data_IF_880209109279
#
_entry.id   IF_880209109279
#
_cell.length_a   1.000
_cell.length_b   1.000
_cell.length_c   1.000
_cell.angle_alpha   90.00
_cell.angle_beta   90.00
_cell.angle_gamma   90.00
#
_symmetry.space_group_name_H-M   'P 1'
#
loop_
_entity.id
_entity.type
_entity.pdbx_description
1 polymer ?
#
# COMPACT_ATOMS: atom_id res chain seq x y z
N UNK A 1 -13.50 12.20 20.32
CA UNK A 1 -13.29 12.40 19.34
C UNK A 1 -11.77 12.20 18.74
N UNK A 2 -10.89 12.30 19.13
CA UNK A 2 -9.52 12.45 18.92
C UNK A 2 -9.08 11.01 19.18
N UNK A 3 -9.62 10.07 19.66
CA UNK A 3 -9.42 8.76 19.71
C UNK A 3 -9.74 7.65 18.40
N UNK A 4 -11.13 7.53 18.33
CA UNK A 4 -11.49 6.89 17.04
C UNK A 4 -10.29 7.50 15.45
N UNK A 5 -10.18 8.74 15.77
CA UNK A 5 -9.25 8.99 14.11
C UNK A 5 -7.71 8.51 14.21
N UNK A 6 -7.33 8.31 15.63
CA UNK A 6 -6.33 7.99 16.01
C UNK A 6 -5.97 6.44 15.39
N UNK A 7 -7.33 5.27 16.15
CA UNK A 7 -7.35 4.08 15.28
C UNK A 7 -7.85 3.95 14.21
N UNK A 8 -8.06 4.68 13.52
CA UNK A 8 -8.59 4.78 12.07
C UNK A 8 -7.37 4.76 11.56
N UNK A 9 -6.21 6.00 11.70
CA UNK A 9 -4.95 6.25 11.29
C UNK A 9 -4.01 4.99 11.34
N UNK A 10 -3.88 4.19 12.53
CA UNK A 10 -3.27 3.39 12.64
C UNK A 10 -3.34 2.20 11.89
N UNK A 11 -4.78 2.10 11.67
CA UNK A 11 -5.66 0.82 11.12
C UNK A 11 -4.84 0.95 9.61
N UNK A 12 -5.40 1.98 9.00
CA UNK A 12 -4.69 2.37 7.76
C UNK A 12 -3.16 2.26 7.31
N UNK A 13 -2.74 2.47 7.93
CA UNK A 13 -0.86 2.62 8.13
C UNK A 13 -0.92 1.14 8.20
N UNK A 14 -1.26 0.40 8.92
CA UNK A 14 -0.75 -1.10 9.07
C UNK A 14 -1.82 -1.79 8.00
N UNK A 15 -3.03 -1.64 7.24
CA UNK A 15 -3.52 -2.13 6.54
C UNK A 15 -2.39 -2.22 5.18
N UNK A 16 -2.07 -0.52 4.67
CA UNK A 16 -1.42 -0.20 3.41
C UNK A 16 -0.02 -0.42 3.63
N UNK A 17 0.50 -0.89 4.77
CA UNK A 17 1.82 -1.32 4.78
C UNK A 17 1.99 -3.02 4.78
N UNK A 18 1.28 -3.29 5.43
CA UNK A 18 1.14 -5.01 5.68
C UNK A 18 0.08 -5.89 5.07
N UNK A 19 0.49 -6.65 4.11
CA UNK A 19 -0.50 -8.27 3.73
C UNK A 19 -1.02 -8.80 5.12
N UNK A 20 -2.02 -8.98 4.87
CA UNK A 20 -3.01 -9.87 6.09
C UNK A 20 -3.42 -11.18 5.29
N UNK A 21 -3.52 -11.60 4.12
CA UNK A 21 -3.76 -12.51 3.04
C UNK A 21 -2.61 -13.21 2.44
N UNK A 22 -2.19 -13.90 2.71
CA UNK A 22 -0.52 -14.74 2.52
C UNK A 22 -1.24 -16.05 1.45
N UNK A 23 -2.19 -16.16 1.07
CA UNK A 23 -2.50 -17.22 0.01
C UNK A 23 -1.69 -17.25 -1.52
N UNK A 24 -1.86 -16.07 -1.91
CA UNK A 24 -1.95 -15.67 -3.07
C UNK A 24 -0.34 -14.33 -3.18
N UNK A 25 0.14 -15.05 -2.83
CA UNK A 25 1.83 -13.91 -3.40
C UNK A 25 1.36 -12.66 -4.13
N UNK A 26 0.66 -12.12 -3.77
CA UNK A 26 0.42 -10.16 -4.15
C UNK A 26 0.99 -9.40 -3.01
N UNK A 27 1.08 -8.24 -3.47
CA UNK A 27 1.78 -7.10 -2.79
C UNK A 27 0.74 -6.89 -1.96
N UNK A 28 1.61 -5.90 -0.95
CA UNK A 28 0.48 -4.86 -0.39
C UNK A 28 0.26 -3.43 -1.42
N UNK A 29 -0.94 -2.60 -0.97
CA UNK A 29 -1.10 -1.63 -1.62
C UNK A 29 -0.07 -0.60 -2.15
N UNK A 30 0.46 -0.23 -0.88
CA UNK A 30 1.85 0.36 -1.35
C UNK A 30 2.77 -0.01 -2.13
N UNK A 31 3.29 -1.21 -1.90
CA UNK A 31 4.36 -2.26 -2.70
C UNK A 31 3.77 -1.96 -4.59
N UNK A 32 2.59 -2.27 -4.53
CA UNK A 32 2.00 -2.54 -5.79
C UNK A 32 1.69 -1.20 -6.16
N UNK A 33 1.61 0.20 -5.47
CA UNK A 33 1.72 1.75 -6.16
C UNK A 33 2.89 2.09 -6.52
N UNK A 34 3.98 1.21 -5.85
CA UNK A 34 5.66 1.48 -6.32
C UNK A 34 6.10 0.87 -7.48
N UNK A 35 5.51 0.00 -7.31
CA UNK A 35 5.76 -0.82 -8.64
C UNK A 35 5.31 -0.31 -9.91
N UNK A 36 3.68 -0.15 -9.89
CA UNK A 36 3.18 0.71 -11.29
C UNK A 36 3.71 1.98 -11.53
N UNK A 37 3.90 3.12 -10.14
CA UNK A 37 4.88 3.75 -10.93
C UNK A 37 6.28 4.02 -11.37
N UNK A 38 7.14 2.94 -10.55
CA UNK A 38 8.39 2.61 -11.48
C UNK A 38 8.30 1.90 -12.89
N UNK A 39 7.22 1.70 -13.48
CA UNK A 39 6.74 0.72 -15.02
C UNK A 39 6.45 2.09 -15.82
N UNK A 40 5.33 3.23 -15.06
CA UNK A 40 5.42 3.72 -15.95
C UNK A 40 5.90 5.06 -15.92
N UNK A 41 6.91 5.37 -15.18
CA UNK A 41 7.98 5.90 -15.14
C UNK A 41 9.24 5.31 -16.59
N UNK A 42 9.02 4.47 -16.36
CA UNK A 42 9.98 3.43 -17.04
C UNK A 42 9.39 3.88 -18.97
N UNK A 43 8.90 3.22 -19.02
CA UNK A 43 7.46 3.86 -20.35
C UNK A 43 7.30 5.02 -20.66
N UNK A 44 7.61 5.96 -19.48
CA UNK A 44 8.11 7.15 -20.52
C UNK A 44 9.31 7.90 -20.89
N UNK A 45 10.57 7.26 -20.27
CA UNK A 45 11.45 7.50 -20.57
C UNK A 45 12.07 6.83 -22.05
N UNK A 46 11.36 5.91 -22.58
CA UNK A 46 12.18 4.80 -23.67
C UNK A 46 11.33 5.39 -24.80
#
# INVERSE_FOLDING_TARGET
MSQARLEIFQWLTYYNARRRHSALSYFSPMEFEQQHHKTAKLSLAA
#
